data_IF_149069915695
#
_entry.id   IF_149069915695
#
_cell.length_a   1.000
_cell.length_b   1.000
_cell.length_c   1.000
_cell.angle_alpha   90.00
_cell.angle_beta   90.00
_cell.angle_gamma   90.00
#
_symmetry.space_group_name_H-M   'P 1'
#
loop_
_entity.id
_entity.type
_entity.pdbx_description
1 polymer ?
#
# COMPACT_ATOMS: atom_id res chain seq x y z
N UNK A 1 -4.05 -35.03 -51.58
CA UNK A 1 -5.57 -34.50 -50.63
C UNK A 1 -5.58 -34.52 -49.58
N UNK A 2 -5.38 -33.81 -48.59
CA UNK A 2 -6.09 -32.88 -47.12
C UNK A 2 -5.57 -34.03 -45.89
N UNK A 3 -4.43 -33.58 -45.09
CA UNK A 3 -5.01 -32.89 -44.19
C UNK A 3 -5.72 -32.38 -42.83
N UNK A 4 -5.56 -33.45 -41.72
CA UNK A 4 -6.38 -33.35 -40.66
C UNK A 4 -4.77 -33.12 -39.73
N UNK A 5 -4.75 -32.16 -39.09
CA UNK A 5 -3.98 -31.48 -37.79
C UNK A 5 -5.28 -32.24 -36.69
N UNK A 6 -5.21 -32.59 -36.14
CA UNK A 6 -6.33 -33.03 -35.05
C UNK A 6 -5.53 -32.32 -34.01
N UNK A 7 -5.90 -30.97 -33.67
CA UNK A 7 -6.01 -30.03 -32.15
C UNK A 7 -4.92 -30.83 -31.40
N UNK A 8 -3.48 -30.06 -31.00
CA UNK A 8 -3.04 -29.53 -29.87
C UNK A 8 -3.72 -28.83 -28.81
N UNK A 9 -4.39 -29.87 -28.44
CA UNK A 9 -5.17 -29.06 -26.87
C UNK A 9 -4.28 -28.08 -26.28
N UNK A 10 -4.60 -27.02 -26.31
CA UNK A 10 -3.94 -25.68 -26.01
C UNK A 10 -4.67 -25.94 -24.68
N UNK A 11 -3.75 -26.07 -23.38
CA UNK A 11 -3.82 -25.74 -21.93
C UNK A 11 -3.89 -24.31 -21.78
N UNK A 12 -4.88 -23.42 -21.86
CA UNK A 12 -5.33 -22.14 -21.52
C UNK A 12 -5.12 -22.31 -20.11
N UNK A 13 -4.21 -21.89 -19.38
CA UNK A 13 -3.40 -21.78 -18.20
C UNK A 13 -4.65 -20.60 -17.41
N UNK A 14 -5.54 -21.68 -16.69
CA UNK A 14 -6.77 -20.45 -15.86
C UNK A 14 -5.71 -19.82 -15.20
N UNK A 15 -5.53 -18.28 -15.31
CA UNK A 15 -5.05 -17.21 -14.45
C UNK A 15 -5.34 -17.45 -13.35
N UNK A 16 -6.40 -18.16 -12.91
CA UNK A 16 -6.59 -18.20 -11.36
C UNK A 16 -5.78 -19.25 -10.02
N UNK A 17 -4.77 -19.26 -10.62
CA UNK A 17 -3.35 -20.28 -9.98
C UNK A 17 -1.85 -19.11 -9.93
N UNK A 18 -2.76 -17.66 -10.62
CA UNK A 18 -1.53 -16.69 -9.67
C UNK A 18 -1.86 -16.67 -8.38
N UNK A 19 -0.67 -17.19 -7.94
CA UNK A 19 -1.24 -17.38 -6.44
C UNK A 19 -1.11 -15.66 -5.62
N UNK A 20 -2.36 -15.02 -5.33
CA UNK A 20 -2.38 -13.40 -4.31
C UNK A 20 -1.84 -13.99 -3.20
N UNK A 21 -0.48 -13.48 -2.53
CA UNK A 21 0.23 -13.97 -1.03
C UNK A 21 -0.02 -12.92 -0.64
N UNK A 22 -0.70 -13.01 0.79
CA UNK A 22 -0.80 -11.35 1.47
C UNK A 22 0.41 -11.66 2.19
N UNK A 23 0.73 -10.57 2.59
CA UNK A 23 1.91 -10.14 3.37
C UNK A 23 1.55 -8.84 4.33
N UNK A 24 2.42 -9.18 5.32
CA UNK A 24 2.47 -7.99 6.39
C UNK A 24 3.74 -7.24 6.68
N UNK A 25 3.59 -6.15 6.55
CA UNK A 25 5.20 -5.55 6.29
C UNK A 25 4.74 -4.71 7.39
N UNK A 26 6.43 -4.71 7.91
CA UNK A 26 6.32 -3.65 9.65
C UNK A 26 6.56 -2.38 9.43
N UNK A 27 6.07 -1.52 9.89
CA UNK A 27 5.81 -0.37 10.41
C UNK A 27 6.75 0.10 11.50
N UNK A 28 8.12 1.05 11.62
CA UNK A 28 8.83 0.97 12.84
C UNK A 28 8.08 2.25 13.75
N UNK A 29 8.87 2.04 14.88
CA UNK A 29 8.16 3.09 16.14
C UNK A 29 8.26 4.61 15.81
N UNK A 30 9.19 4.93 14.77
CA UNK A 30 9.45 6.25 14.47
C UNK A 30 8.73 7.15 13.55
N UNK A 31 7.20 6.07 12.63
CA UNK A 31 6.58 6.38 12.17
C UNK A 31 5.42 5.96 12.32
N UNK A 32 5.12 6.06 13.76
CA UNK A 32 3.91 5.23 14.43
C UNK A 32 3.46 6.37 15.78
N UNK A 33 1.66 6.45 15.79
CA UNK A 33 2.28 7.09 16.88
C UNK A 33 1.70 5.75 18.53
N UNK A 34 1.36 6.31 19.95
CA UNK A 34 1.35 5.16 20.74
C UNK A 34 0.09 4.08 20.14
N UNK A 35 -1.16 4.63 19.60
CA UNK A 35 -2.19 3.88 19.28
C UNK A 35 -2.15 3.13 17.63
N UNK A 36 -1.16 3.93 16.89
CA UNK A 36 -1.10 3.07 15.84
C UNK A 36 -0.78 1.91 15.27
N UNK A 37 -1.65 1.14 14.21
CA UNK A 37 -1.07 -0.23 13.43
C UNK A 37 0.56 -0.33 13.58
N UNK A 38 0.83 -1.82 13.77
CA UNK A 38 2.44 -1.62 13.70
C UNK A 38 2.93 -2.61 12.25
N UNK A 39 1.94 -2.66 11.45
CA UNK A 39 1.99 -3.38 10.02
C UNK A 39 1.20 -3.34 9.07
N UNK A 40 1.32 -3.00 8.24
CA UNK A 40 0.44 -2.57 7.32
C UNK A 40 0.10 -4.20 6.20
N UNK A 41 -1.07 -4.37 5.73
CA UNK A 41 -0.96 -5.45 4.85
C UNK A 41 -1.39 -5.32 3.73
N UNK A 42 -0.94 -6.33 3.06
CA UNK A 42 -0.36 -5.51 1.23
C UNK A 42 -0.16 -7.05 0.58
N UNK A 43 -0.20 -6.75 -0.72
CA UNK A 43 -0.50 -7.86 -1.68
C UNK A 43 0.98 -8.03 -2.10
N UNK A 44 1.70 -9.45 -2.03
CA UNK A 44 3.20 -9.57 -2.80
C UNK A 44 2.90 -9.49 -4.27
N UNK A 45 4.12 -8.73 -5.06
CA UNK A 45 4.52 -7.94 -6.51
C UNK A 45 5.13 -8.86 -6.90
N UNK A 46 6.34 -9.38 -5.85
CA UNK A 46 7.75 -10.23 -6.30
C UNK A 46 8.53 -9.64 -5.52
N UNK A 47 9.91 -9.47 -6.43
CA UNK A 47 11.16 -9.19 -5.72
C UNK A 47 12.10 -8.08 -6.18
N UNK A 48 12.42 -6.79 -6.14
CA UNK A 48 12.56 -5.75 -6.51
C UNK A 48 14.49 -6.15 -7.04
N UNK A 49 14.79 -5.98 -7.81
CA UNK A 49 15.78 -6.06 -8.52
C UNK A 49 16.84 -5.28 -8.14
N UNK A 50 16.90 -4.43 -7.73
CA UNK A 50 17.62 -3.24 -7.56
C UNK A 50 18.37 -3.15 -5.61
N UNK A 51 16.91 -3.57 -5.31
CA UNK A 51 17.02 -3.74 -3.50
C UNK A 51 16.90 -4.73 -2.96
N UNK A 52 16.88 -6.21 -3.59
CA UNK A 52 16.87 -7.56 -2.89
C UNK A 52 16.01 -7.11 -1.75
N UNK A 53 14.53 -6.70 -2.00
CA UNK A 53 13.36 -6.53 -1.58
C UNK A 53 12.25 -7.00 -1.81
N UNK A 54 10.66 -7.17 -1.26
CA UNK A 54 10.40 -7.70 -1.64
C UNK A 54 8.99 -6.57 -2.23
N UNK A 55 8.57 -6.32 -3.08
CA UNK A 55 7.73 -5.42 -3.97
C UNK A 55 6.21 -5.82 -3.73
N UNK A 56 5.74 -4.88 -2.29
CA UNK A 56 4.32 -5.00 -2.22
C UNK A 56 3.56 -3.75 -2.72
N UNK A 57 2.17 -4.06 -2.62
CA UNK A 57 1.34 -3.26 -2.68
C UNK A 57 0.09 -2.91 -1.72
N UNK A 58 -0.36 -1.77 -1.49
CA UNK A 58 -1.02 -1.33 -0.80
C UNK A 58 -1.86 -1.26 -1.39
N UNK A 59 -3.32 -1.85 -1.23
CA UNK A 59 -4.58 -1.71 -1.68
C UNK A 59 -5.30 -0.18 -1.09
N UNK A 60 -5.42 0.12 -0.37
CA UNK A 60 -5.43 1.33 0.82
C UNK A 60 -4.94 2.18 0.12
N UNK A 61 -3.32 3.13 0.74
CA UNK A 61 -2.74 3.89 0.63
C UNK A 61 -2.69 3.98 -1.50
N UNK A 62 -3.02 2.81 -2.03
CA UNK A 62 -2.91 2.46 -3.48
C UNK A 62 -1.28 2.76 -3.98
N UNK A 63 -0.23 2.34 -3.04
CA UNK A 63 1.12 3.03 -3.21
C UNK A 63 1.72 0.96 -3.38
N UNK A 64 2.94 1.31 -3.94
CA UNK A 64 4.01 0.41 -4.14
C UNK A 64 5.03 0.61 -3.15
N UNK A 65 4.96 -0.63 -1.73
CA UNK A 65 6.26 -0.15 -0.66
C UNK A 65 7.00 -1.77 -1.10
N UNK A 66 8.49 -0.90 -0.80
CA UNK A 66 9.62 -2.12 -1.16
C UNK A 66 10.06 -2.12 0.61
N UNK A 67 9.86 -3.61 1.05
CA UNK A 67 10.43 -4.16 2.05
C UNK A 67 11.30 -5.34 2.48
N UNK A 68 12.13 -5.47 3.53
CA UNK A 68 12.64 -6.62 3.23
C UNK A 68 12.19 -7.46 4.69
N UNK A 69 11.30 -6.57 5.54
CA UNK A 69 10.68 -7.13 7.11
C UNK A 69 9.42 -7.35 6.58
N UNK A 70 9.03 -8.53 5.86
CA UNK A 70 7.48 -8.95 5.65
C UNK A 70 7.14 -10.46 6.05
N UNK A 71 5.94 -10.59 6.86
CA UNK A 71 5.57 -11.53 7.04
C UNK A 71 4.53 -11.97 6.27
N UNK A 72 4.44 -13.75 5.62
CA UNK A 72 3.78 -13.93 4.47
C UNK A 72 2.47 -14.74 5.21
N UNK A 73 0.99 -14.38 5.12
CA UNK A 73 0.37 -15.17 4.94
C UNK A 73 -0.44 -15.71 4.05
N UNK A 74 -0.32 -17.33 3.46
CA UNK A 74 -0.67 -17.58 1.87
C UNK A 74 -2.22 -18.40 2.22
N UNK A 75 -2.39 -18.52 3.87
CA UNK A 75 -3.73 -19.32 3.68
C UNK A 75 -4.61 -17.98 3.82
N UNK A 76 -4.70 -16.78 3.75
CA UNK A 76 -5.59 -15.51 4.00
C UNK A 76 -5.95 -15.05 2.75
N UNK A 77 -7.22 -14.52 2.25
CA UNK A 77 -7.40 -13.87 1.26
C UNK A 77 -7.87 -12.48 1.70
N UNK A 78 -7.64 -11.91 0.53
CA UNK A 78 -8.51 -10.02 0.75
C UNK A 78 -9.78 -10.61 -0.12
N UNK A 79 -10.94 -9.90 1.28
CA UNK A 79 -12.00 -9.03 1.28
C UNK A 79 -11.69 -8.24 0.36
N UNK A 80 -11.88 -8.17 -0.68
CA UNK A 80 -11.94 -6.66 -2.35
C UNK A 80 -13.02 -6.00 -2.26
N UNK A 81 -14.37 -6.35 -1.34
CA UNK A 81 -16.19 -5.74 -1.50
C UNK A 81 -15.48 -4.79 -0.61
N UNK A 82 -14.98 -4.81 0.37
CA UNK A 82 -15.05 -3.97 2.07
C UNK A 82 -13.99 -2.87 1.87
N UNK A 83 -13.68 -2.62 0.78
CA UNK A 83 -12.69 -1.10 1.05
C UNK A 83 -13.15 -0.37 0.75
N UNK A 84 -14.36 -0.20 0.09
CA UNK A 84 -14.88 1.59 -0.31
C UNK A 84 -14.92 2.25 1.12
N UNK A 85 -14.99 1.46 2.58
CA UNK A 85 -15.19 2.39 3.53
C UNK A 85 -13.92 3.28 4.17
N UNK A 86 -12.53 1.90 4.12
CA UNK A 86 -11.21 2.14 4.81
C UNK A 86 -10.56 3.60 4.04
N UNK A 87 -10.93 4.23 2.83
CA UNK A 87 -9.73 5.55 1.89
C UNK A 87 -11.01 6.36 2.29
N UNK A 88 -12.11 6.68 2.78
CA UNK A 88 -12.63 7.68 3.53
C UNK A 88 -12.03 8.62 4.94
N UNK A 89 -11.50 7.49 5.32
CA UNK A 89 -10.75 7.99 6.81
C UNK A 89 -9.09 8.54 6.08
N UNK A 90 -9.02 7.99 5.88
CA UNK A 90 -7.27 9.11 5.44
C UNK A 90 -7.55 10.48 5.01
N UNK A 91 -8.91 10.73 4.64
CA UNK A 91 -8.61 12.27 3.67
C UNK A 91 -9.84 12.92 4.68
N UNK A 92 -9.72 12.97 5.90
CA UNK A 92 -10.49 13.73 6.84
C UNK A 92 -9.71 14.23 8.07
N UNK A 93 -8.71 13.69 8.18
CA UNK A 93 -7.38 14.21 9.39
C UNK A 93 -6.01 15.08 8.60
N UNK A 94 -7.12 16.08 8.06
CA UNK A 94 -5.97 17.36 7.83
C UNK A 94 -7.01 18.46 8.57
N UNK A 95 -6.67 18.62 9.84
CA UNK A 95 -7.08 19.91 10.46
C UNK A 95 -5.85 20.58 10.62
N UNK A 96 -5.94 21.87 9.14
CA UNK A 96 -5.11 23.01 9.33
C UNK A 96 -5.99 23.92 9.78
N UNK A 97 -5.36 24.37 10.91
CA UNK A 97 -5.13 25.87 11.63
C UNK A 97 -3.58 25.99 11.91
N UNK A 98 -3.14 26.89 11.25
CA UNK A 98 -2.26 27.85 11.41
C UNK A 98 -1.48 28.83 12.87
N UNK A 99 0.09 28.72 12.96
CA UNK A 99 0.46 29.76 13.63
C UNK A 99 0.57 31.30 13.52
N UNK A 100 -0.47 31.43 14.19
CA UNK A 100 0.00 33.40 13.87
C UNK A 100 0.87 33.92 15.02
N UNK A 101 1.58 34.38 13.68
CA UNK A 101 3.15 35.02 14.30
C UNK A 101 2.58 36.32 14.20
N UNK A 102 2.07 36.88 15.62
CA UNK A 102 2.41 38.34 15.69
C UNK A 102 3.46 39.00 15.64
N UNK A 103 4.48 39.62 14.45
CA UNK A 103 5.44 40.69 14.52
C UNK A 103 5.08 41.96 14.37
N UNK A 104 4.61 42.74 14.83
CA UNK A 104 4.79 44.61 14.93
C UNK A 104 5.74 45.14 15.54
N UNK A 105 7.01 45.36 14.38
CA UNK A 105 7.75 46.07 14.80
C UNK A 105 7.82 47.54 15.02
N UNK A 106 8.25 48.40 16.10
CA UNK A 106 7.99 49.79 16.77
C UNK A 106 8.25 50.74 15.55
N UNK A 107 7.34 52.12 15.77
CA UNK A 107 7.82 53.21 15.34
C UNK A 107 7.24 54.38 16.04
N UNK A 108 7.17 55.55 16.71
CA UNK A 108 6.75 56.54 16.83
C UNK A 108 5.67 57.06 16.58
N UNK A 109 5.26 57.73 18.26
CA UNK A 109 4.32 58.95 18.18
C UNK A 109 5.01 60.23 19.10
N UNK A 110 5.72 60.96 18.84
CA UNK A 110 6.63 62.27 19.67
C UNK A 110 5.01 63.13 20.34
N UNK A 111 5.03 63.55 21.26
CA UNK A 111 4.33 64.52 22.40
C UNK A 111 5.07 65.10 22.90
#
# INVERSE_FOLDING_TARGET
>A
MLEEASSLSSHQSNISEFLVVFTYVHIPDNSRTKLDEKSLKCVLLGISKESKAYRLYDPISRRIIVSRDVVFKESEEWEWDKQHESAILCELECEDDEEVVTRDDDAENVI
#
